data_IF_415495343541
#
_entry.id   IF_415495343541
#
_cell.length_a   1.000
_cell.length_b   1.000
_cell.length_c   1.000
_cell.angle_alpha   90.00
_cell.angle_beta   90.00
_cell.angle_gamma   90.00
#
_symmetry.space_group_name_H-M   'P 1'
#
loop_
_entity.id
_entity.type
_entity.pdbx_description
1 polymer ?
#
# COMPACT_ATOMS: atom_id res chain seq x y z
N UNK A 1 -23.89 -8.62 9.25
CA UNK A 1 -24.81 -9.68 8.74
C UNK A 1 -25.41 -9.09 7.61
N UNK A 2 -26.03 -7.46 7.68
CA UNK A 2 -26.58 -7.05 6.76
C UNK A 2 -26.29 -7.18 5.00
N UNK A 3 -24.67 -6.70 5.30
CA UNK A 3 -23.99 -6.23 3.62
C UNK A 3 -23.81 -8.20 3.39
N UNK A 4 -23.22 -8.76 4.42
CA UNK A 4 -23.22 -10.39 3.80
C UNK A 4 -24.48 -10.70 3.03
N UNK A 5 -25.85 -10.64 3.74
CA UNK A 5 -27.14 -10.68 3.24
C UNK A 5 -27.43 -10.61 1.07
N UNK A 6 -27.02 -8.89 1.43
CA UNK A 6 -26.92 -8.27 -0.17
C UNK A 6 -26.07 -8.69 -0.69
N UNK A 7 -25.30 -9.32 0.01
CA UNK A 7 -23.85 -9.73 -0.90
C UNK A 7 -24.61 -10.98 -2.05
N UNK A 8 -25.16 -11.84 -1.11
CA UNK A 8 -25.96 -13.08 -1.34
C UNK A 8 -26.65 -12.91 -2.20
N UNK A 9 -27.41 -11.82 -2.16
CA UNK A 9 -29.10 -11.37 -2.99
C UNK A 9 -28.34 -10.50 -3.91
N UNK A 10 -27.23 -10.19 -4.40
CA UNK A 10 -26.45 -9.90 -5.63
C UNK A 10 -25.99 -10.51 -5.72
N UNK A 11 -25.38 -11.41 -5.66
CA UNK A 11 -24.80 -12.89 -6.37
C UNK A 11 -25.22 -13.03 -8.11
N UNK A 12 -24.17 -13.09 -8.69
CA UNK A 12 -22.82 -13.34 -8.57
C UNK A 12 -22.26 -11.75 -8.31
N UNK A 13 -21.28 -11.88 -7.57
CA UNK A 13 -20.74 -10.54 -7.16
C UNK A 13 -19.71 -10.69 -7.08
N UNK A 14 -18.69 -9.44 -6.42
CA UNK A 14 -17.26 -9.41 -5.62
C UNK A 14 -17.88 -8.68 -4.48
N UNK A 15 -17.92 -9.20 -3.20
CA UNK A 15 -17.65 -8.57 -1.83
C UNK A 15 -16.27 -7.76 -1.66
N UNK A 16 -15.85 -7.10 -1.30
CA UNK A 16 -14.15 -6.22 -1.35
C UNK A 16 -14.24 -6.05 -0.04
N UNK A 17 -13.49 -6.02 1.02
CA UNK A 17 -13.64 -5.95 2.49
C UNK A 17 -11.97 -5.50 2.83
N UNK A 18 -11.93 -4.10 2.46
CA UNK A 18 -10.56 -3.07 3.32
C UNK A 18 -10.14 -2.89 4.19
N UNK A 19 -9.26 -3.37 4.56
CA UNK A 19 -8.42 -3.32 6.38
C UNK A 19 -9.26 -4.39 7.12
N UNK A 20 -9.07 -5.81 6.37
CA UNK A 20 -9.79 -6.76 7.54
C UNK A 20 -9.72 -6.81 9.02
N UNK A 21 -8.41 -6.51 8.96
CA UNK A 21 -8.10 -6.56 10.47
C UNK A 21 -8.62 -5.54 11.47
N UNK A 22 -8.94 -4.39 11.16
CA UNK A 22 -9.71 -3.20 11.49
C UNK A 22 -11.04 -3.35 11.84
N UNK A 23 -11.34 -3.70 10.66
CA UNK A 23 -12.89 -4.88 11.18
C UNK A 23 -13.45 -5.63 12.42
N UNK A 24 -12.09 -6.48 12.35
CA UNK A 24 -11.85 -7.12 13.43
C UNK A 24 -11.52 -7.21 14.99
N UNK A 25 -10.67 -6.38 14.92
CA UNK A 25 -9.94 -5.95 16.27
C UNK A 25 -10.77 -5.19 16.77
N UNK A 26 -11.86 -4.60 16.29
CA UNK A 26 -12.58 -3.05 17.47
C UNK A 26 -11.95 -2.18 17.38
N UNK A 27 -12.45 -0.89 17.47
CA UNK A 27 -11.60 0.23 17.57
C UNK A 27 -10.40 0.08 19.33
N UNK A 28 -9.47 -0.47 18.89
CA UNK A 28 -8.96 -0.88 20.70
C UNK A 28 -8.19 0.49 20.93
N UNK A 29 -8.92 1.34 21.79
CA UNK A 29 -8.98 2.49 22.88
C UNK A 29 -9.72 1.57 24.04
N UNK A 30 -9.20 1.17 25.21
CA UNK A 30 -9.12 1.08 26.44
C UNK A 30 -10.65 0.97 26.71
N UNK A 31 -10.88 -0.94 27.15
CA UNK A 31 -11.84 -0.95 28.04
C UNK A 31 -13.23 -0.80 27.55
N UNK A 32 -13.61 -0.75 26.31
CA UNK A 32 -14.90 -0.72 26.13
C UNK A 32 -16.00 -1.68 25.27
N UNK A 33 -17.14 -1.52 26.01
CA UNK A 33 -18.10 -2.31 25.40
C UNK A 33 -17.87 -2.83 23.52
N UNK A 34 -17.46 -2.12 23.05
CA UNK A 34 -17.02 -2.61 21.72
C UNK A 34 -16.29 -4.16 21.38
N UNK A 35 -15.39 -4.45 22.40
CA UNK A 35 -15.00 -5.60 21.44
C UNK A 35 -15.60 -6.57 21.62
N UNK A 36 -16.72 -6.98 22.43
CA UNK A 36 -18.11 -7.99 22.11
C UNK A 36 -18.51 -7.68 20.91
N UNK A 37 -18.69 -6.42 20.20
CA UNK A 37 -19.45 -6.22 19.06
C UNK A 37 -18.66 -6.81 17.46
N UNK A 38 -17.51 -6.67 17.47
CA UNK A 38 -16.48 -6.48 16.75
C UNK A 38 -16.19 -8.93 16.40
N UNK A 39 -15.72 -8.77 17.63
CA UNK A 39 -15.50 -10.70 17.90
C UNK A 39 -16.59 -11.00 17.59
N UNK A 40 -18.33 -10.88 17.52
CA UNK A 40 -19.47 -11.05 17.09
C UNK A 40 -19.13 -11.11 15.51
N UNK A 41 -19.01 -9.70 15.01
CA UNK A 41 -18.87 -9.28 13.49
C UNK A 41 -17.70 -10.36 12.82
N UNK A 42 -16.51 -10.63 13.41
CA UNK A 42 -15.85 -11.41 13.03
C UNK A 42 -16.12 -13.02 12.70
N UNK A 43 -17.00 -13.55 13.68
CA UNK A 43 -17.46 -14.55 13.84
C UNK A 43 -18.34 -15.16 12.66
N UNK A 44 -19.15 -14.13 12.69
CA UNK A 44 -20.07 -13.98 11.74
C UNK A 44 -19.44 -14.31 10.37
N UNK A 45 -18.58 -13.61 10.10
CA UNK A 45 -17.68 -13.01 8.69
C UNK A 45 -16.98 -14.35 8.52
N UNK A 46 -16.82 -15.09 9.74
CA UNK A 46 -15.78 -16.84 9.28
C UNK A 46 -16.89 -17.96 9.02
N UNK A 47 -18.01 -17.64 9.83
CA UNK A 47 -19.08 -18.78 9.75
C UNK A 47 -19.93 -18.26 8.46
N UNK A 48 -20.14 -17.35 7.97
CA UNK A 48 -20.77 -17.00 6.36
C UNK A 48 -19.31 -17.39 5.36
N UNK A 49 -18.54 -16.82 5.61
CA UNK A 49 -17.55 -17.42 4.39
C UNK A 49 -17.47 -19.20 4.59
N UNK A 50 -17.32 -19.86 5.80
CA UNK A 50 -17.48 -21.70 5.33
C UNK A 50 -18.84 -21.92 4.72
N UNK A 51 -20.05 -21.38 5.10
CA UNK A 51 -21.22 -21.62 4.96
C UNK A 51 -22.01 -21.07 3.33
N UNK A 52 -21.36 -20.32 2.67
CA UNK A 52 -21.84 -19.61 1.76
C UNK A 52 -22.08 -20.86 0.67
N UNK A 53 -23.05 -20.68 -0.25
CA UNK A 53 -23.07 -21.40 -0.98
C UNK A 53 -23.44 -20.54 -2.48
N UNK A 54 -23.35 -19.36 -2.39
CA UNK A 54 -23.90 -18.42 -3.40
C UNK A 54 -22.65 -17.51 -3.87
N UNK A 55 -22.81 -17.54 -5.52
CA UNK A 55 -21.33 -17.15 -6.12
C UNK A 55 -20.71 -15.77 -6.02
N UNK A 56 -20.00 -15.41 -4.62
CA UNK A 56 -19.77 -14.50 -4.19
C UNK A 56 -18.41 -14.59 -3.92
N UNK A 57 -17.95 -13.61 -4.76
CA UNK A 57 -15.76 -13.71 -4.79
C UNK A 57 -15.73 -12.65 -3.53
N UNK A 58 -14.87 -13.16 -2.67
CA UNK A 58 -13.96 -12.70 -1.46
C UNK A 58 -12.84 -11.80 -2.07
N UNK A 59 -12.99 -10.86 -1.86
CA UNK A 59 -11.61 -10.00 -1.41
C UNK A 59 -11.34 -9.22 -0.40
N UNK A 60 -10.51 -9.56 0.44
CA UNK A 60 -9.91 -8.56 1.19
C UNK A 60 -8.64 -7.77 1.23
N UNK A 61 -8.25 -6.86 1.74
CA UNK A 61 -6.66 -5.95 1.87
C UNK A 61 -6.70 -6.09 3.68
N UNK A 62 -5.55 -6.44 4.20
CA UNK A 62 -4.88 -5.97 5.33
C UNK A 62 -3.87 -5.56 5.24
N UNK A 63 -3.51 -4.84 6.44
CA UNK A 63 -2.18 -4.00 6.38
C UNK A 63 -1.29 -4.32 7.66
N UNK A 64 -2.22 -4.83 8.58
CA UNK A 64 -1.05 -5.73 9.81
C UNK A 64 -1.90 -6.82 9.48
N UNK A 65 -1.12 -8.13 9.02
CA UNK A 65 -2.10 -9.25 9.08
C UNK A 65 -1.78 -9.82 10.61
N UNK A 66 -1.00 -9.25 11.44
CA UNK A 66 -0.56 -10.20 13.04
C UNK A 66 -1.43 -9.72 13.36
N UNK A 67 -2.26 -9.06 13.23
CA UNK A 67 -3.95 -8.43 14.08
C UNK A 67 -4.80 -9.27 13.80
N UNK A 68 -4.93 -10.39 12.89
CA UNK A 68 -5.73 -11.29 12.10
C UNK A 68 -6.19 -12.39 12.94
N UNK A 69 -6.97 -12.88 13.19
CA UNK A 69 -7.22 -14.17 13.87
C UNK A 69 -6.81 -15.21 13.32
N UNK A 70 -5.89 -16.01 13.24
CA UNK A 70 -5.21 -17.16 13.05
C UNK A 70 -6.60 -18.12 11.78
N UNK A 71 -7.70 -17.97 12.69
CA UNK A 71 -9.20 -18.34 12.07
C UNK A 71 -9.62 -18.03 10.84
N UNK A 72 -8.76 -16.92 10.15
CA UNK A 72 -9.05 -15.99 8.88
C UNK A 72 -8.21 -17.08 7.81
N UNK A 73 -6.69 -16.68 8.48
CA UNK A 73 -5.76 -17.36 7.69
C UNK A 73 -5.57 -18.95 6.95
N UNK A 74 -6.74 -19.98 7.85
CA UNK A 74 -6.70 -21.27 7.76
C UNK A 74 -7.12 -21.48 6.09
N UNK A 75 -7.08 -22.71 5.78
CA UNK A 75 -7.59 -23.68 4.17
C UNK A 75 -9.16 -23.34 4.52
N UNK A 76 -9.47 -23.26 3.30
CA UNK A 76 -11.45 -22.98 3.73
C UNK A 76 -12.04 -21.80 3.49
N UNK A 77 -11.00 -20.57 3.79
CA UNK A 77 -11.82 -19.66 4.36
C UNK A 77 -11.35 -18.42 2.92
N UNK A 78 -9.93 -18.22 3.04
CA UNK A 78 -9.24 -17.75 1.58
C UNK A 78 -8.41 -18.33 1.13
N UNK A 79 -8.93 -18.58 -0.16
CA UNK A 79 -8.24 -20.18 -1.04
C UNK A 79 -6.47 -19.57 -1.44
N UNK A 80 -6.76 -18.50 -1.76
CA UNK A 80 -5.34 -17.76 -2.09
C UNK A 80 -5.17 -16.30 -0.81
N UNK A 81 -3.64 -16.12 -1.12
CA UNK A 81 -2.92 -15.13 -0.19
C UNK A 81 -1.67 -14.82 -0.79
N UNK A 82 -2.28 -13.17 -1.13
CA UNK A 82 -0.90 -12.50 -1.75
C UNK A 82 -0.37 -11.88 -0.84
N UNK A 83 0.83 -11.90 -1.04
CA UNK A 83 1.63 -10.93 -0.53
C UNK A 83 1.91 -9.64 -1.47
N UNK A 84 1.58 -8.63 -1.20
CA UNK A 84 2.24 -7.09 -1.83
C UNK A 84 3.27 -6.72 -1.04
N UNK A 85 4.16 -6.43 -1.81
CA UNK A 85 5.95 -5.74 -1.19
C UNK A 85 5.52 -4.19 -1.89
N UNK A 86 6.80 -3.03 -1.22
CA UNK A 86 7.11 -2.49 -2.48
C UNK A 86 6.88 -2.63 -3.78
N UNK A 87 6.65 -2.06 -4.31
CA UNK A 87 6.80 -1.87 -6.36
C UNK A 87 8.28 -1.84 -6.76
N UNK A 88 9.04 -3.11 -7.25
CA UNK A 88 10.26 -3.08 -8.07
C UNK A 88 10.26 -2.05 -8.93
N UNK A 89 11.22 -1.99 -9.74
CA UNK A 89 11.84 -1.05 -10.87
C UNK A 89 10.72 -0.68 -11.88
N UNK A 90 10.26 -2.06 -12.71
CA UNK A 90 9.59 -1.82 -13.81
C UNK A 90 8.20 -1.62 -13.16
N UNK A 91 7.94 -2.29 -11.81
CA UNK A 91 6.30 -1.58 -11.54
C UNK A 91 6.25 -0.37 -11.18
N UNK A 92 7.52 0.55 -10.63
CA UNK A 92 7.46 1.93 -10.34
C UNK A 92 7.32 2.76 -11.58
N UNK A 93 8.20 2.18 -12.67
CA UNK A 93 7.74 2.82 -14.50
C UNK A 93 6.29 2.95 -14.63
N UNK A 94 5.32 1.79 -15.01
CA UNK A 94 3.90 1.33 -14.94
C UNK A 94 3.62 2.47 -13.98
N UNK A 95 3.71 2.41 -12.66
CA UNK A 95 2.89 3.54 -12.08
C UNK A 95 3.01 4.99 -12.86
N UNK A 96 4.37 5.41 -12.79
CA UNK A 96 4.54 6.92 -12.88
C UNK A 96 3.90 6.93 -14.68
N UNK A 97 3.70 6.34 -15.60
CA UNK A 97 3.41 5.96 -16.93
C UNK A 97 1.44 6.27 -16.22
N UNK A 98 1.18 5.49 -15.74
CA UNK A 98 -0.22 5.24 -15.70
C UNK A 98 -0.93 6.44 -14.80
N UNK A 99 -0.06 7.43 -14.13
CA UNK A 99 -0.11 8.68 -12.98
C UNK A 99 -0.18 9.73 -14.03
N UNK A 100 1.00 9.43 -14.88
CA UNK A 100 0.84 10.84 -15.93
C UNK A 100 0.15 10.25 -16.73
N UNK A 101 -0.14 9.66 -17.72
CA UNK A 101 -1.54 9.40 -18.90
C UNK A 101 -2.70 9.93 -17.96
N UNK A 102 -3.32 9.55 -16.56
CA UNK A 102 -3.83 9.94 -16.14
C UNK A 102 -4.48 11.30 -16.07
N UNK A 103 -3.11 12.13 -15.34
CA UNK A 103 -2.81 13.61 -14.65
C UNK A 103 -2.91 14.40 -16.44
N UNK A 104 -1.96 13.63 -17.40
CA UNK A 104 -1.83 14.83 -18.09
C UNK A 104 -1.97 13.93 -19.76
N UNK A 105 -3.07 13.44 -20.16
CA UNK A 105 -3.54 13.04 -21.59
C UNK A 105 -3.05 13.06 -22.38
N UNK A 106 -2.38 14.17 -22.71
CA UNK A 106 -1.74 14.79 -24.67
C UNK A 106 -0.27 14.93 -23.72
N UNK A 107 0.13 14.47 -22.98
CA UNK A 107 1.96 14.15 -22.55
C UNK A 107 2.62 13.45 -23.43
N UNK A 108 3.07 13.46 -24.47
CA UNK A 108 4.17 12.68 -24.72
C UNK A 108 5.28 11.64 -23.72
N UNK A 109 4.66 11.30 -23.52
CA UNK A 109 5.43 10.17 -21.81
C UNK A 109 6.84 9.48 -22.61
N UNK A 110 7.05 9.43 -23.52
CA UNK A 110 8.22 8.96 -24.21
C UNK A 110 9.42 10.11 -23.76
N UNK A 111 9.28 10.90 -23.60
CA UNK A 111 10.15 12.32 -23.15
C UNK A 111 10.24 12.46 -21.88
N UNK A 112 9.20 11.87 -21.07
CA UNK A 112 9.63 11.50 -19.33
C UNK A 112 11.00 11.16 -19.11
N UNK A 113 11.08 10.16 -19.84
CA UNK A 113 12.59 9.49 -18.89
C UNK A 113 11.95 8.20 -18.10
N UNK A 114 10.86 7.74 -17.72
CA UNK A 114 10.33 7.09 -17.21
C UNK A 114 11.03 5.88 -16.34
N UNK A 115 12.33 5.14 -16.91
CA UNK A 115 13.64 4.66 -16.45
C UNK A 115 14.10 4.96 -15.26
N UNK A 116 14.71 6.37 -15.82
CA UNK A 116 15.41 7.32 -14.66
C UNK A 116 14.77 7.32 -13.41
N UNK A 117 12.92 7.84 -13.90
CA UNK A 117 12.42 8.19 -12.53
C UNK A 117 12.34 6.82 -12.21
N UNK A 118 12.02 5.16 -12.40
CA UNK A 118 11.88 4.35 -11.62
C UNK A 118 13.25 4.30 -10.88
N UNK A 119 14.42 4.17 -11.52
CA UNK A 119 15.27 4.04 -10.81
C UNK A 119 15.93 5.14 -9.63
N UNK A 120 15.23 6.26 -9.93
CA UNK A 120 15.27 7.68 -8.76
C UNK A 120 14.30 6.95 -7.26
N UNK A 121 13.07 6.64 -8.10
CA UNK A 121 12.23 6.60 -6.83
C UNK A 121 11.89 5.25 -6.16
N UNK A 122 13.63 4.63 -5.88
CA UNK A 122 13.90 3.21 -5.13
C UNK A 122 13.13 3.24 -4.09
N UNK A 123 12.46 2.67 -3.52
CA UNK A 123 11.79 2.37 -1.75
C UNK A 123 10.40 3.42 -2.21
N UNK A 124 9.66 3.41 -3.03
CA UNK A 124 8.53 4.58 -3.41
C UNK A 124 7.65 3.77 -3.30
N UNK A 125 6.34 3.65 -2.41
CA UNK A 125 4.93 3.29 -2.80
C UNK A 125 4.12 4.10 -4.20
N UNK A 126 3.40 3.34 -4.41
CA UNK A 126 2.41 4.32 -5.25
C UNK A 126 1.74 5.25 -5.25
N UNK A 127 1.59 5.22 -3.60
CA UNK A 127 0.94 6.77 -3.72
C UNK A 127 2.03 7.98 -3.29
N UNK A 128 3.21 7.44 -3.12
CA UNK A 128 4.36 8.71 -2.92
C UNK A 128 4.78 8.97 -4.80
N UNK A 129 4.74 7.71 -5.63
CA UNK A 129 4.89 8.49 -6.80
C UNK A 129 3.61 9.01 -7.57
N UNK A 130 2.26 9.25 -7.22
CA UNK A 130 1.46 10.01 -7.08
C UNK A 130 1.56 10.93 -6.67
N UNK A 131 1.79 10.84 -5.34
CA UNK A 131 2.44 12.41 -5.05
C UNK A 131 3.52 13.47 -5.30
N UNK A 132 4.41 12.55 -6.09
CA UNK A 132 5.38 13.13 -6.80
C UNK A 132 4.67 14.13 -8.42
N UNK A 133 4.08 13.09 -8.79
CA UNK A 133 3.20 13.77 -10.17
C UNK A 133 2.09 14.89 -9.71
N UNK A 134 1.66 14.72 -8.58
CA UNK A 134 0.90 16.27 -8.12
C UNK A 134 1.50 16.71 -8.22
N UNK A 135 2.59 17.04 -7.03
CA UNK A 135 3.30 18.19 -6.91
C UNK A 135 4.07 18.48 -7.87
N UNK A 136 4.70 17.96 -9.17
CA UNK A 136 4.90 18.31 -10.05
C UNK A 136 4.35 19.33 -10.96
N UNK A 137 3.19 18.91 -10.97
CA UNK A 137 1.84 19.37 -11.61
C UNK A 137 1.70 20.85 -10.85
N UNK A 138 1.65 20.83 -9.91
CA UNK A 138 1.41 22.07 -8.62
C UNK A 138 2.42 22.94 -9.13
N UNK A 139 4.00 22.61 -8.79
CA UNK A 139 5.13 23.66 -9.64
C UNK A 139 5.19 24.15 -10.83
N UNK A 140 4.80 23.29 -11.85
CA UNK A 140 4.32 23.64 -12.98
C UNK A 140 3.52 24.73 -13.14
N UNK A 141 2.48 24.31 -12.74
CA UNK A 141 1.19 25.82 -12.98
C UNK A 141 2.03 27.31 -11.98
N UNK A 142 2.55 26.76 -11.17
CA UNK A 142 2.74 28.05 -10.17
C UNK A 142 3.97 28.59 -11.15
N UNK A 143 4.84 28.03 -12.09
CA UNK A 143 6.15 28.29 -13.17
C UNK A 143 5.10 28.84 -14.20
N UNK A 144 3.77 28.71 -14.38
CA UNK A 144 2.98 28.99 -15.78
C UNK A 144 3.90 28.01 -17.01
N UNK A 145 3.69 26.86 -16.71
CA UNK A 145 3.89 25.29 -17.63
C UNK A 145 2.35 25.12 -17.38
N UNK A 146 2.44 24.41 -18.38
CA UNK A 146 1.24 23.47 -18.81
C UNK A 146 1.48 22.25 -18.40
N UNK A 147 2.44 21.45 -18.88
CA UNK A 147 2.75 20.82 -18.09
C UNK A 147 4.22 20.22 -17.70
N UNK A 148 4.47 19.44 -16.56
CA UNK A 148 5.62 19.48 -16.01
C UNK A 148 6.36 18.74 -16.86
N UNK A 149 7.54 18.85 -16.88
CA UNK A 149 9.05 18.44 -17.84
C UNK A 149 9.26 17.39 -16.89
N UNK A 150 10.49 16.33 -17.63
CA UNK A 150 11.57 15.40 -17.12
C UNK A 150 12.16 15.75 -16.21
N UNK A 151 13.10 17.08 -15.71
CA UNK A 151 13.88 17.77 -14.91
C UNK A 151 12.71 18.60 -14.03
N UNK A 152 11.80 18.82 -13.98
CA UNK A 152 11.02 19.32 -12.82
C UNK A 152 10.39 18.00 -11.89
N UNK A 153 9.66 16.79 -12.84
CA UNK A 153 9.93 15.55 -12.36
C UNK A 153 10.43 15.46 -11.37
N UNK A 154 11.93 14.96 -12.42
CA UNK A 154 13.21 14.25 -11.42
C UNK A 154 13.22 14.81 -10.23
N UNK A 155 13.73 16.57 -9.98
CA UNK A 155 14.01 17.55 -8.82
C UNK A 155 12.84 17.26 -7.79
N UNK A 156 11.50 16.79 -8.03
CA UNK A 156 10.44 16.27 -7.12
C UNK A 156 10.61 15.05 -7.10
N UNK A 157 11.14 14.05 -7.79
CA UNK A 157 11.81 12.38 -6.65
C UNK A 157 12.93 12.17 -6.25
N UNK A 158 13.44 13.04 -6.55
CA UNK A 158 14.94 13.20 -5.27
C UNK A 158 14.73 13.70 -4.05
N UNK A 159 13.54 14.86 -3.93
CA UNK A 159 13.76 15.65 -2.81
C UNK A 159 12.92 15.04 -1.60
N UNK A 160 12.06 14.05 -2.60
CA UNK A 160 10.84 13.57 -1.38
C UNK A 160 11.43 12.60 -0.92
N UNK A 161 11.51 12.00 0.35
CA UNK A 161 11.92 10.96 0.63
C UNK A 161 11.53 9.75 1.31
N UNK A 162 11.21 8.68 0.84
CA UNK A 162 10.31 7.35 0.76
C UNK A 162 10.09 6.94 2.57
N UNK A 163 8.57 6.89 2.72
CA UNK A 163 8.16 6.11 3.50
C UNK A 163 8.86 4.97 4.17
N UNK A 164 9.22 4.05 3.26
CA UNK A 164 10.00 2.99 3.85
C UNK A 164 11.31 3.09 4.45
N UNK A 165 11.43 4.42 4.22
CA UNK A 165 13.23 4.46 4.78
C UNK A 165 12.88 4.77 6.15
N UNK A 166 12.04 5.40 6.74
CA UNK A 166 11.26 5.43 8.87
C UNK A 166 10.50 4.07 8.82
N UNK A 167 10.11 3.09 7.97
CA UNK A 167 9.73 1.58 8.03
C UNK A 167 10.09 0.80 7.61
N UNK A 168 11.56 0.78 7.73
CA UNK A 168 12.27 -0.22 7.47
C UNK A 168 11.95 -1.58 8.08
N UNK A 169 12.50 -1.49 9.21
CA UNK A 169 11.84 -2.24 10.04
C UNK A 169 10.74 -3.39 10.32
N UNK A 170 9.54 -2.01 9.95
CA UNK A 170 8.11 -2.79 9.91
C UNK A 170 7.90 -3.75 8.70
N UNK A 171 8.72 -3.12 7.60
CA UNK A 171 8.42 -3.42 6.33
C UNK A 171 9.24 -5.15 6.36
N UNK A 172 10.62 -4.99 7.22
CA UNK A 172 11.45 -6.37 6.99
C UNK A 172 10.82 -7.01 8.03
N UNK A 173 9.93 -6.80 9.21
CA UNK A 173 9.13 -7.52 9.86
C UNK A 173 7.87 -8.35 8.92
N UNK A 174 7.20 -7.82 8.18
CA UNK A 174 6.25 -8.35 7.39
C UNK A 174 6.64 -9.41 6.45
N UNK A 175 7.78 -8.91 5.57
CA UNK A 175 8.36 -9.55 4.99
C UNK A 175 8.86 -11.21 5.37
N UNK A 176 9.48 -10.87 6.22
CA UNK A 176 10.01 -12.38 6.92
C UNK A 176 8.98 -13.29 7.38
N UNK A 177 7.44 -12.38 8.05
CA UNK A 177 6.53 -13.30 8.31
C UNK A 177 5.43 -13.80 7.16
N UNK A 178 5.60 -12.94 5.91
CA UNK A 178 4.21 -13.22 5.14
C UNK A 178 4.93 -12.93 3.53
N UNK A 179 6.00 -12.86 3.55
CA UNK A 179 6.73 -13.42 2.12
C UNK A 179 7.53 -14.40 1.76
N UNK A 180 7.33 -15.47 2.87
CA UNK A 180 7.96 -16.52 2.10
C UNK A 180 6.43 -17.44 1.95
N UNK A 181 6.79 -18.56 2.33
CA UNK A 181 5.77 -19.99 1.95
C UNK A 181 4.21 -19.47 2.49
N UNK A 182 4.02 -18.33 3.25
CA UNK A 182 2.69 -18.41 3.94
C UNK A 182 1.77 -17.14 2.90
N UNK A 183 2.33 -16.44 1.60
CA UNK A 183 2.02 -15.69 1.20
C UNK A 183 2.25 -16.05 -0.16
N UNK A 184 1.41 -16.16 -1.27
CA UNK A 184 1.95 -16.13 -2.74
C UNK A 184 2.36 -14.65 -3.44
N UNK A 185 4.15 -14.15 -3.73
CA UNK A 185 4.21 -12.92 -4.24
C UNK A 185 3.13 -12.24 -5.07
N UNK A 186 2.75 -11.10 -4.79
CA UNK A 186 1.85 -10.73 -6.00
C UNK A 186 2.72 -10.01 -7.19
N UNK A 187 4.00 -9.83 -7.44
CA UNK A 187 4.78 -9.64 -8.52
C UNK A 187 6.21 -10.79 -8.45
N UNK A 188 5.93 -10.72 -9.46
CA UNK A 188 7.60 -11.57 -9.61
C UNK A 188 9.24 -11.08 -9.63
N UNK A 189 9.29 -9.57 -9.29
CA UNK A 189 10.21 -8.89 -8.80
C UNK A 189 11.18 -9.16 -7.82
N UNK A 190 12.38 -9.07 -8.06
CA UNK A 190 13.41 -9.24 -6.46
C UNK A 190 12.74 -8.08 -5.68
N UNK A 191 12.75 -8.33 -3.80
CA UNK A 191 12.48 -7.13 -3.26
C UNK A 191 13.20 -6.33 -3.00
N UNK A 192 13.18 -4.91 -3.17
CA UNK A 192 13.83 -3.73 -2.79
C UNK A 192 14.36 -3.77 -1.67
N UNK A 193 15.75 -3.44 -1.74
CA UNK A 193 17.29 -3.76 -0.70
C UNK A 193 17.03 -2.41 0.35
N UNK A 194 16.30 -2.68 1.08
CA UNK A 194 16.21 -1.20 1.93
C UNK A 194 17.53 -1.03 2.64
N UNK A 195 18.01 -1.60 2.94
CA UNK A 195 19.57 -1.48 3.28
C UNK A 195 20.71 -0.88 2.41
N UNK A 196 20.64 -1.24 0.99
CA UNK A 196 21.42 -0.74 0.17
C UNK A 196 21.12 0.81 -0.52
N UNK A 197 19.57 0.66 -0.27
CA UNK A 197 19.05 2.00 -1.19
C UNK A 197 19.04 3.09 0.21
N UNK A 198 18.57 2.95 1.09
CA UNK A 198 18.67 3.48 2.43
C UNK A 198 20.27 4.01 2.69
N UNK A 199 21.26 3.59 2.25
CA UNK A 199 22.70 4.16 2.46
C UNK A 199 23.08 5.50 1.49
N UNK A 200 22.40 5.00 0.19
CA UNK A 200 22.44 6.08 -0.97
C UNK A 200 22.04 7.26 -0.73
N UNK A 201 21.20 7.69 0.82
CA UNK A 201 20.97 9.03 1.35
C UNK A 201 21.11 9.19 2.47
N UNK A 202 22.11 9.05 3.35
CA UNK A 202 22.69 8.88 4.59
C UNK A 202 22.50 10.48 5.21
N UNK A 203 22.43 11.64 4.18
CA UNK A 203 21.91 13.03 4.55
C UNK A 203 20.69 12.95 4.70
N UNK A 204 19.51 12.40 4.14
CA UNK A 204 18.23 12.78 4.06
C UNK A 204 17.80 11.63 5.16
N UNK A 205 18.30 10.24 5.59
CA UNK A 205 18.03 9.38 6.34
C UNK A 205 18.28 10.78 8.39
N UNK A 206 19.26 11.33 7.97
CA UNK A 206 19.90 12.45 9.26
C UNK A 206 18.58 13.42 8.99
N UNK A 207 18.38 13.93 8.34
CA UNK A 207 17.15 14.93 8.61
C UNK A 207 15.92 14.29 8.82
N UNK A 208 15.29 13.22 8.19
CA UNK A 208 13.94 12.60 8.83
C UNK A 208 14.21 11.80 10.17
N UNK A 209 15.32 11.36 10.81
CA UNK A 209 15.60 11.44 12.10
C UNK A 209 15.02 12.24 13.17
N UNK A 210 15.61 13.74 12.41
CA UNK A 210 15.35 15.41 13.07
C UNK A 210 14.44 15.38 13.16
N UNK A 211 13.45 15.43 12.11
CA UNK A 211 12.29 15.76 12.08
C UNK A 211 11.20 14.96 12.64
N UNK A 212 11.73 13.72 12.45
CA UNK A 212 10.55 12.83 13.62
C UNK A 212 10.65 12.60 14.92
N UNK A 213 12.28 12.87 15.54
CA UNK A 213 12.49 13.63 16.73
C UNK A 213 11.63 14.80 17.21
N UNK A 214 11.98 15.54 16.17
CA UNK A 214 11.01 16.93 16.80
C UNK A 214 9.98 16.86 17.11
N UNK A 215 9.01 15.73 15.95
CA UNK A 215 7.40 15.62 16.16
C UNK A 215 7.31 15.10 17.61
N UNK A 216 7.91 13.74 17.91
CA UNK A 216 7.91 13.51 19.15
C UNK A 216 7.78 14.37 20.29
N UNK A 217 8.71 15.53 20.06
CA UNK A 217 9.23 16.27 21.47
C UNK A 217 7.83 17.35 21.36
N UNK A 218 7.09 17.67 20.49
CA UNK A 218 5.91 18.67 20.40
C UNK A 218 4.19 17.56 20.76
N UNK A 219 4.86 16.64 20.85
CA UNK A 219 3.41 15.86 21.78
C UNK A 219 3.76 15.43 23.11
#
# INVERSE_FOLDING_TARGET
ARALAIAEACSPCVLWIDELEKLLSGSGGDGSLDSGVSARMGGTILSWMADKQSPVFVVATANNPERLDPAYVRRGRFDERFFIDLPGENVRKQIFEIKLRERFPDMDIDTMGLDTLAVASAGYTGAEIESCVREAKNIARHEGMEMPDHNLLSKVVEKMVPDAVAMADTISHIRVMWGGDRARRADSEEPVDLNQESLKNEEVRKAVEKQYRNTIRRM
#
